data_IF_671244714201
#
_entry.id   IF_671244714201
#
_cell.length_a   1.000
_cell.length_b   1.000
_cell.length_c   1.000
_cell.angle_alpha   90.00
_cell.angle_beta   90.00
_cell.angle_gamma   90.00
#
_symmetry.space_group_name_H-M   'P 1'
#
loop_
_entity.id
_entity.type
_entity.pdbx_description
1 polymer ?
#
# COMPACT_ATOMS: atom_id res chain seq x y z
N UNK A 1 14.48 8.66 3.52
CA UNK A 1 13.30 9.28 4.51
C UNK A 1 12.16 8.35 4.39
N UNK A 2 11.24 8.50 5.37
CA UNK A 2 9.90 8.42 5.49
C UNK A 2 9.54 9.45 5.54
N UNK A 3 7.68 9.52 5.36
CA UNK A 3 6.77 10.42 5.52
C UNK A 3 5.18 9.37 5.47
N UNK A 4 4.48 10.28 6.55
CA UNK A 4 3.56 9.25 6.68
C UNK A 4 1.99 10.48 6.81
N UNK A 5 0.85 9.72 6.22
CA UNK A 5 -0.38 10.08 6.75
C UNK A 5 -1.39 9.64 7.04
N UNK A 6 -2.19 10.14 7.57
CA UNK A 6 -1.75 11.71 8.67
C UNK A 6 -0.42 11.95 9.33
N UNK A 7 0.23 12.99 9.17
CA UNK A 7 1.60 12.62 9.71
C UNK A 7 1.40 13.16 11.60
N UNK A 8 0.56 12.42 11.86
CA UNK A 8 0.22 12.72 13.49
C UNK A 8 0.19 11.59 14.35
N UNK A 9 0.06 11.38 15.36
CA UNK A 9 0.35 10.22 16.07
C UNK A 9 -0.61 9.31 15.83
N UNK A 10 -1.78 9.43 14.65
CA UNK A 10 -3.01 8.48 14.64
C UNK A 10 -1.75 7.39 13.96
N UNK A 11 -2.89 5.72 13.40
CA UNK A 11 -2.20 5.21 12.57
C UNK A 11 -2.17 5.33 10.75
N UNK A 12 -1.32 5.55 10.47
CA UNK A 12 -1.29 5.93 8.89
C UNK A 12 -1.67 5.11 8.09
N UNK A 13 -2.80 5.73 7.03
CA UNK A 13 -2.99 5.58 5.95
C UNK A 13 -2.41 5.36 4.87
N UNK A 14 -1.38 6.28 4.70
CA UNK A 14 -0.52 6.13 4.03
C UNK A 14 0.93 6.20 4.28
N UNK A 15 2.11 5.35 4.12
CA UNK A 15 3.71 5.41 4.40
C UNK A 15 4.12 5.69 2.80
N UNK A 16 5.27 6.67 2.72
CA UNK A 16 6.18 6.87 1.36
C UNK A 16 7.99 6.90 2.24
N UNK A 17 8.25 5.46 1.49
CA UNK A 17 9.48 5.17 2.01
C UNK A 17 10.45 5.60 0.48
N UNK A 18 11.21 6.61 0.69
CA UNK A 18 12.20 7.24 0.08
C UNK A 18 13.68 6.45 0.30
N UNK A 19 14.56 5.78 -0.61
CA UNK A 19 15.77 5.54 0.09
C UNK A 19 17.02 6.52 -0.61
N UNK A 20 18.23 6.45 -0.82
CA UNK A 20 19.46 7.44 -0.74
C UNK A 20 19.21 8.11 -2.26
N UNK A 21 18.76 6.99 -2.99
CA UNK A 21 18.73 7.07 -4.32
C UNK A 21 17.57 7.96 -4.97
N UNK A 22 16.41 7.89 -4.31
CA UNK A 22 15.50 9.24 -4.50
C UNK A 22 14.48 7.74 -4.70
N UNK A 23 14.35 6.74 -4.64
CA UNK A 23 13.27 5.90 -5.43
C UNK A 23 12.69 5.98 -4.40
N UNK A 24 11.22 5.62 -4.36
CA UNK A 24 10.19 6.63 -3.29
C UNK A 24 9.38 5.12 -3.97
N UNK A 25 8.92 4.02 -2.25
CA UNK A 25 7.99 3.19 -2.25
C UNK A 25 6.32 3.70 -1.48
N UNK A 26 5.47 3.56 -2.03
CA UNK A 26 4.30 3.78 -1.41
C UNK A 26 3.03 2.95 -1.30
N UNK A 27 3.31 2.72 0.23
CA UNK A 27 2.11 1.76 0.43
C UNK A 27 1.19 2.52 1.37
N UNK A 28 -0.24 2.08 0.84
CA UNK A 28 -1.71 2.15 1.35
C UNK A 28 -1.65 1.30 2.75
N UNK A 29 -2.65 1.38 3.71
CA UNK A 29 -3.04 0.88 4.70
C UNK A 29 -4.71 0.69 4.94
N UNK A 30 -4.77 -0.26 5.15
CA UNK A 30 -6.28 -0.61 5.60
C UNK A 30 -6.30 0.69 7.08
N UNK A 31 -7.14 1.66 7.94
CA UNK A 31 -6.72 2.46 8.83
C UNK A 31 -7.47 1.63 10.17
N UNK A 32 -8.47 0.82 9.81
CA UNK A 32 -8.68 -0.39 11.26
C UNK A 32 -7.60 -1.88 11.71
N UNK A 33 -6.96 -2.00 10.96
CA UNK A 33 -6.65 -3.08 10.96
C UNK A 33 -4.50 -2.97 10.34
N UNK A 34 -4.32 -2.04 9.97
CA UNK A 34 -3.03 -1.93 9.59
C UNK A 34 -2.11 -2.62 8.81
N UNK A 35 -3.72 -3.29 7.34
CA UNK A 35 -3.03 -4.36 6.76
C UNK A 35 -2.55 -3.52 5.46
N UNK A 36 -1.38 -3.96 4.47
CA UNK A 36 -1.32 -2.95 3.63
C UNK A 36 -2.33 -3.35 2.53
N UNK A 37 -3.27 -2.48 1.69
CA UNK A 37 -3.88 -2.98 1.05
C UNK A 37 -3.28 -2.48 -0.37
N UNK A 38 -2.50 -1.74 -0.81
CA UNK A 38 -2.02 -1.47 -1.68
C UNK A 38 -0.61 -0.78 -2.02
N UNK A 39 0.68 -1.53 -2.52
CA UNK A 39 1.83 -0.99 -2.96
C UNK A 39 2.21 -0.37 -4.32
N UNK A 40 2.63 0.69 -4.16
CA UNK A 40 3.20 1.49 -5.49
C UNK A 40 4.98 1.12 -5.24
N UNK A 41 5.36 0.36 -6.23
CA UNK A 41 6.80 0.50 -6.37
C UNK A 41 7.31 1.55 -6.98
N UNK A 42 9.16 1.90 -6.39
CA UNK A 42 9.49 3.63 -7.46
C UNK A 42 9.16 3.13 -9.01
N UNK A 43 8.75 2.11 -9.78
CA UNK A 43 8.60 2.13 -10.88
C UNK A 43 7.04 2.52 -11.20
N UNK A 44 6.35 3.15 -10.59
CA UNK A 44 5.06 3.43 -11.02
C UNK A 44 4.25 2.06 -10.86
N UNK A 45 4.58 0.48 -10.65
CA UNK A 45 4.08 -0.57 -10.79
C UNK A 45 3.15 -0.81 -9.54
N UNK A 46 1.37 -1.18 -9.40
CA UNK A 46 0.93 -1.14 -8.22
C UNK A 46 0.67 -2.35 -8.02
N UNK A 47 0.58 -3.09 -6.98
CA UNK A 47 0.16 -4.31 -6.60
C UNK A 47 -1.35 -3.73 -5.36
N UNK A 48 -2.23 -4.95 -5.41
CA UNK A 48 -3.01 -4.75 -4.37
C UNK A 48 -3.58 -5.94 -3.67
N UNK A 49 -4.18 -5.74 -2.27
CA UNK A 49 -4.45 -7.24 -1.43
C UNK A 49 -5.80 -6.28 -1.02
N UNK A 50 -6.72 -7.77 -0.75
CA UNK A 50 -7.98 -7.51 -0.25
C UNK A 50 -7.79 -8.73 0.83
N UNK A 51 -8.50 -8.10 1.65
CA UNK A 51 -8.57 -8.97 2.98
C UNK A 51 -10.04 -8.81 3.61
N UNK A 52 -9.86 -10.53 4.78
CA UNK A 52 -11.59 -10.61 5.37
C UNK A 52 -11.20 -9.73 6.45
N UNK A 53 -12.88 -9.94 7.31
CA UNK A 53 -12.59 -9.01 8.86
C UNK A 53 -11.76 -9.75 9.42
N UNK A 54 -10.65 -10.50 9.67
CA UNK A 54 -10.11 -10.91 10.72
C UNK A 54 -8.55 -10.76 9.99
N UNK A 55 -7.95 -10.36 8.66
CA UNK A 55 -6.89 -9.97 7.87
C UNK A 55 -6.39 -10.73 7.03
N UNK A 56 -7.25 -11.91 6.96
CA UNK A 56 -6.95 -13.28 6.22
C UNK A 56 -6.94 -12.52 4.38
N UNK A 57 -5.88 -12.67 3.70
CA UNK A 57 -6.17 -12.38 2.00
C UNK A 57 -7.37 -13.41 1.73
N UNK A 58 -7.70 -12.33 1.15
CA UNK A 58 -8.97 -13.02 0.25
C UNK A 58 -8.54 -13.00 -1.52
N UNK A 59 -7.83 -11.79 -1.68
CA UNK A 59 -7.48 -11.82 -3.37
C UNK A 59 -6.20 -10.74 -3.50
N UNK A 60 -5.69 -10.75 -4.50
CA UNK A 60 -4.40 -10.06 -4.90
C UNK A 60 -4.08 -9.91 -6.27
N UNK A 61 -3.50 -8.81 -6.62
CA UNK A 61 -3.89 -8.68 -7.79
C UNK A 61 -1.96 -7.64 -7.92
N UNK A 62 -0.97 -7.86 -9.43
CA UNK A 62 -0.11 -7.79 -9.42
C UNK A 62 -0.11 -6.89 -10.39
N UNK A 63 1.01 -5.83 -10.46
CA UNK A 63 1.30 -5.27 -11.43
C UNK A 63 0.78 -5.17 -13.52
N UNK A 64 0.80 -6.75 -13.46
CA UNK A 64 0.56 -7.12 -14.65
C UNK A 64 -1.31 -7.41 -14.94
N UNK A 65 -1.52 -7.65 -14.10
CA UNK A 65 -2.86 -7.79 -13.60
C UNK A 65 -4.16 -7.17 -12.78
N UNK A 66 -3.92 -6.03 -13.13
CA UNK A 66 -3.75 -4.32 -12.00
C UNK A 66 -6.10 -4.95 -11.27
N UNK A 67 -6.07 -4.39 -9.91
CA UNK A 67 -7.15 -4.61 -10.03
C UNK A 67 -8.17 -3.79 -10.42
N UNK A 68 -7.56 -2.72 -10.63
CA UNK A 68 -8.63 -1.53 -11.16
C UNK A 68 -9.78 -2.45 -13.05
N UNK A 69 -9.08 -2.96 -13.66
CA UNK A 69 -9.40 -3.70 -14.47
C UNK A 69 -9.73 -4.96 -13.97
N UNK A 70 -9.72 -6.03 -13.22
CA UNK A 70 -10.31 -7.32 -13.21
C UNK A 70 -10.23 -7.62 -11.54
N UNK A 71 -11.08 -6.64 -11.35
CA UNK A 71 -12.28 -6.22 -9.77
C UNK A 71 -13.21 -7.05 -9.82
#
# INVERSE_FOLDING_TARGET
>A
KTAYTPATLAAPTEVVETNALGHATTTEYDPTRGLATGIVDPNGKRADAEYDGLGRTLRTWTPAWPKSAHA
#
